data_IF_952201831050
#
_entry.id   IF_952201831050
#
_cell.length_a   1.000
_cell.length_b   1.000
_cell.length_c   1.000
_cell.angle_alpha   90.00
_cell.angle_beta   90.00
_cell.angle_gamma   90.00
#
_symmetry.space_group_name_H-M   'P 1'
#
loop_
_entity.id
_entity.type
_entity.pdbx_description
1 polymer ?
#
# COMPACT_ATOMS: atom_id res chain seq x y z
N UNK A 1 -8.86 8.63 -19.80
CA UNK A 1 -8.05 7.94 -18.96
C UNK A 1 -8.36 7.86 -17.90
N UNK A 2 -8.75 6.35 -17.38
CA UNK A 2 -9.12 6.36 -16.09
C UNK A 2 -8.25 6.85 -15.13
N UNK A 3 -8.82 7.24 -14.23
CA UNK A 3 -7.23 7.62 -12.88
C UNK A 3 -7.07 6.60 -12.03
N UNK A 4 -5.85 6.27 -12.52
CA UNK A 4 -5.00 5.81 -11.84
C UNK A 4 -4.95 5.81 -10.00
N UNK A 5 -5.74 4.87 -9.91
CA UNK A 5 -6.23 5.01 -7.73
C UNK A 5 -5.13 4.71 -6.97
N UNK A 6 -4.91 5.55 -6.13
CA UNK A 6 -3.64 5.66 -5.62
C UNK A 6 -3.68 4.06 -4.76
N UNK A 7 -4.64 3.24 -4.76
CA UNK A 7 -4.48 1.90 -4.37
C UNK A 7 -3.71 0.92 -5.92
N UNK A 8 -3.88 1.46 -6.82
CA UNK A 8 -3.20 0.51 -8.13
C UNK A 8 -1.32 1.25 -7.92
N UNK A 9 -1.37 2.62 -7.44
CA UNK A 9 -0.02 2.87 -7.55
C UNK A 9 0.29 1.98 -6.45
N UNK A 10 0.33 2.14 -5.27
CA UNK A 10 1.12 1.23 -3.88
C UNK A 10 0.96 0.03 -4.50
N UNK A 11 0.18 -0.96 -5.13
CA UNK A 11 0.59 -2.11 -5.69
C UNK A 11 1.42 -2.42 -6.61
N UNK A 12 1.60 -1.31 -7.70
CA UNK A 12 2.69 -1.11 -8.43
C UNK A 12 4.07 -1.01 -8.22
N UNK A 13 3.93 -0.21 -7.20
CA UNK A 13 5.16 0.33 -6.53
C UNK A 13 5.82 -0.67 -6.03
N UNK A 14 4.91 -1.47 -4.64
CA UNK A 14 5.35 -2.23 -4.11
C UNK A 14 5.98 -4.11 -4.82
N UNK A 15 5.25 -4.42 -6.09
CA UNK A 15 5.30 -5.32 -6.92
C UNK A 15 6.47 -4.87 -7.88
N UNK A 16 6.83 -3.60 -8.03
CA UNK A 16 7.85 -3.45 -8.83
C UNK A 16 9.35 -3.69 -7.75
N UNK A 17 9.41 -3.46 -6.37
CA UNK A 17 10.40 -3.30 -5.85
C UNK A 17 10.95 -4.39 -5.56
N UNK A 18 12.42 -4.61 -6.17
CA UNK A 18 13.14 -5.77 -6.15
C UNK A 18 13.22 -6.28 -4.62
N UNK A 19 13.54 -5.74 -3.77
CA UNK A 19 13.62 -5.96 -2.03
C UNK A 19 12.14 -6.92 -1.91
N UNK A 20 11.13 -6.54 -1.76
CA UNK A 20 9.63 -6.26 -1.62
C UNK A 20 9.15 -8.17 -2.84
N UNK A 21 9.25 -8.12 -3.61
CA UNK A 21 10.01 -9.08 -4.79
C UNK A 21 10.49 -10.34 -4.40
N UNK A 22 11.74 -9.95 -3.79
CA UNK A 22 12.65 -11.15 -2.94
C UNK A 22 11.64 -11.97 -1.81
N UNK A 23 11.48 -10.90 -0.80
CA UNK A 23 10.09 -11.70 -0.15
C UNK A 23 9.04 -12.22 -0.52
N UNK A 24 7.92 -11.53 -0.59
CA UNK A 24 6.69 -11.41 -1.22
C UNK A 24 6.62 -11.03 -2.88
N UNK A 25 5.34 -11.82 -3.54
CA UNK A 25 4.73 -11.09 -4.91
C UNK A 25 3.19 -11.09 -4.43
N UNK A 26 3.02 -11.54 -3.25
CA UNK A 26 1.75 -11.76 -2.84
C UNK A 26 1.58 -10.23 -2.27
N UNK A 27 0.26 -9.26 -2.94
CA UNK A 27 0.01 -8.29 -2.17
C UNK A 27 -1.46 -7.68 -2.79
N UNK A 28 -2.57 -7.52 -1.59
CA UNK A 28 -3.72 -8.31 -1.84
C UNK A 28 -4.70 -6.55 -0.74
N UNK A 29 -5.98 -5.93 -1.80
CA UNK A 29 -6.05 -4.83 -1.12
C UNK A 29 -7.68 -5.29 -0.51
N UNK A 30 -7.09 -4.34 0.98
CA UNK A 30 -8.09 -5.08 1.73
C UNK A 30 -9.02 -5.90 2.20
N UNK A 31 -8.40 -7.48 1.33
CA UNK A 31 -9.39 -8.16 1.54
C UNK A 31 -8.01 -9.62 1.97
N UNK A 32 -8.27 -10.29 2.88
CA UNK A 32 -7.33 -11.86 2.59
C UNK A 32 -8.08 -12.72 2.33
N UNK A 33 -7.92 -13.62 1.21
CA UNK A 33 -8.45 -14.95 1.04
C UNK A 33 -8.28 -15.62 2.15
N UNK A 34 -9.49 -16.85 1.85
CA UNK A 34 -9.68 -17.84 3.19
C UNK A 34 -8.32 -18.34 3.68
N UNK A 35 -7.61 -19.44 2.88
CA UNK A 35 -6.36 -19.55 3.27
C UNK A 35 -4.67 -19.23 2.68
N UNK A 36 -4.52 -17.91 3.02
CA UNK A 36 -3.62 -17.05 2.65
C UNK A 36 -2.32 -17.45 2.91
N UNK A 37 -1.33 -17.69 2.06
CA UNK A 37 0.18 -18.20 1.96
C UNK A 37 0.70 -16.88 2.16
N UNK A 38 1.91 -17.22 3.62
CA UNK A 38 2.38 -16.42 4.16
C UNK A 38 4.00 -16.53 3.30
N UNK A 39 4.98 -15.53 2.89
CA UNK A 39 4.94 -14.22 3.33
C UNK A 39 3.78 -13.53 2.29
N UNK A 40 2.67 -12.25 2.88
CA UNK A 40 1.67 -11.27 2.14
C UNK A 40 2.00 -10.24 2.88
N UNK A 41 1.38 -9.05 1.72
CA UNK A 41 1.04 -7.72 2.24
C UNK A 41 -0.20 -7.35 1.88
N UNK A 42 -1.17 -6.69 2.55
CA UNK A 42 -2.49 -6.06 2.74
C UNK A 42 -2.24 -5.00 2.93
N UNK A 43 -2.90 -3.84 1.92
CA UNK A 43 -2.93 -2.73 2.03
C UNK A 43 -4.16 -2.44 2.42
N UNK A 44 -4.72 -1.23 2.76
CA UNK A 44 -6.13 -0.96 2.69
C UNK A 44 -6.28 0.64 3.45
N UNK A 45 -7.06 1.31 2.28
CA UNK A 45 -7.18 2.67 2.61
C UNK A 45 -8.21 2.62 3.96
N UNK A 46 -7.79 3.39 4.97
CA UNK A 46 -8.32 3.68 6.34
C UNK A 46 -9.17 4.77 6.43
N UNK A 47 -8.33 5.85 6.06
CA UNK A 47 -9.25 7.59 5.81
C UNK A 47 -8.80 7.86 4.60
N UNK A 48 -9.39 9.08 3.94
CA UNK A 48 -9.75 9.87 2.85
C UNK A 48 -10.84 10.69 2.43
N UNK A 49 -10.86 11.15 3.62
CA UNK A 49 -12.23 12.19 3.49
C UNK A 49 -11.26 13.52 2.64
N UNK A 50 -11.87 13.53 1.09
CA UNK A 50 -10.88 15.26 0.55
C UNK A 50 -11.43 15.86 1.61
N UNK A 51 -10.81 17.02 1.78
CA UNK A 51 -11.11 18.15 2.83
C UNK A 51 -12.10 19.31 1.77
N UNK A 52 -13.37 19.17 2.42
CA UNK A 52 -14.12 19.93 1.94
C UNK A 52 -13.78 21.76 2.41
N UNK A 53 -13.63 22.46 1.78
CA UNK A 53 -13.88 23.80 1.59
C UNK A 53 -15.50 24.37 1.53
N UNK A 54 -15.69 25.34 2.25
CA UNK A 54 -17.17 26.33 2.50
C UNK A 54 -17.38 26.44 0.52
N UNK A 55 -16.44 26.56 -0.25
CA UNK A 55 -16.23 26.99 -1.60
C UNK A 55 -16.01 25.69 -2.55
N UNK A 56 -16.33 24.59 -1.72
CA UNK A 56 -15.83 23.61 -2.99
C UNK A 56 -14.98 22.02 -2.07
N UNK A 57 -14.63 21.13 -2.81
CA UNK A 57 -13.24 20.38 -2.67
C UNK A 57 -12.05 21.18 -2.67
N UNK A 58 -11.47 21.26 -1.50
CA UNK A 58 -9.94 21.40 -1.69
C UNK A 58 -9.06 20.15 -2.69
N UNK A 59 -8.53 20.40 -3.38
CA UNK A 59 -8.20 19.00 -4.17
C UNK A 59 -6.97 18.58 -3.92
N UNK A 60 -7.10 18.47 -2.49
CA UNK A 60 -5.77 18.19 -1.49
C UNK A 60 -6.44 17.17 -0.55
N UNK A 61 -6.38 15.96 -1.12
CA UNK A 61 -6.65 14.62 -0.29
C UNK A 61 -5.54 14.03 0.84
N UNK A 62 -5.77 13.84 1.84
CA UNK A 62 -4.50 13.18 2.59
C UNK A 62 -5.12 11.88 2.77
N UNK A 63 -5.00 10.69 1.87
CA UNK A 63 -5.30 9.62 2.29
C UNK A 63 -4.38 9.04 3.34
N UNK A 64 -5.34 8.18 4.22
CA UNK A 64 -4.06 7.67 5.02
C UNK A 64 -4.54 6.02 4.67
N UNK A 65 -3.22 5.20 4.66
CA UNK A 65 -3.09 4.15 3.70
C UNK A 65 -2.39 2.82 5.49
N UNK A 66 -3.21 1.66 5.40
CA UNK A 66 -2.88 1.21 6.06
C UNK A 66 -2.07 -0.05 5.77
N UNK A 67 -0.65 -0.51 5.57
CA UNK A 67 -0.15 -1.66 5.13
C UNK A 67 0.21 -2.74 6.04
N UNK A 68 -0.30 -4.03 6.04
CA UNK A 68 0.13 -4.81 6.80
C UNK A 68 1.16 -6.19 6.03
N UNK A 69 2.09 -6.10 7.24
CA UNK A 69 3.12 -7.34 6.68
C UNK A 69 3.00 -8.66 7.38
N UNK A 70 2.16 -9.93 6.80
CA UNK A 70 2.02 -10.65 7.56
C UNK A 70 3.08 -11.82 7.08
N UNK A 71 3.87 -13.11 8.13
CA UNK A 71 4.48 -13.59 7.81
C UNK A 71 4.23 -15.07 8.74
N UNK A 72 4.93 -15.66 8.31
CA UNK A 72 4.64 -16.99 9.46
C UNK A 72 5.76 -17.13 10.92
N UNK A 73 6.48 -16.12 10.73
CA UNK A 73 7.96 -15.40 11.51
C UNK A 73 7.60 -14.12 12.04
N UNK A 74 7.57 -13.83 13.27
CA UNK A 74 7.86 -12.39 13.55
C UNK A 74 9.06 -11.84 13.10
N UNK A 75 9.94 -12.47 12.96
CA UNK A 75 11.42 -11.91 12.13
C UNK A 75 11.13 -11.94 10.89
N UNK A 76 10.40 -12.52 10.46
CA UNK A 76 9.80 -12.45 8.42
C UNK A 76 8.95 -10.95 8.66
N UNK A 77 8.05 -11.55 9.25
CA UNK A 77 7.04 -9.69 9.09
C UNK A 77 7.84 -8.49 9.55
N UNK A 78 8.60 -8.22 10.12
CA UNK A 78 9.50 -7.11 10.29
C UNK A 78 10.55 -6.68 9.26
N UNK A 79 10.91 -7.85 8.70
CA UNK A 79 11.42 -7.53 7.79
C UNK A 79 11.42 -7.33 6.26
N UNK A 80 9.82 -7.68 6.39
CA UNK A 80 8.51 -7.53 5.10
C UNK A 80 8.16 -6.14 5.64
N UNK A 81 7.56 -5.57 6.56
CA UNK A 81 7.58 -4.62 7.03
C UNK A 81 8.54 -3.38 6.31
N UNK A 82 9.79 -3.66 7.07
CA UNK A 82 10.68 -2.61 7.07
C UNK A 82 11.20 -2.28 5.21
N UNK A 83 10.88 -3.83 4.62
CA UNK A 83 11.43 -3.10 2.83
C UNK A 83 10.19 -2.52 2.20
N UNK A 84 8.90 -2.65 2.55
CA UNK A 84 7.99 -1.90 2.26
C UNK A 84 8.19 -0.65 2.64
N UNK A 85 8.51 -0.80 4.10
CA UNK A 85 8.44 1.06 4.32
C UNK A 85 9.77 1.83 3.54
N UNK A 86 10.92 0.92 3.13
CA UNK A 86 12.03 1.98 2.20
C UNK A 86 11.54 2.04 0.62
N UNK A 87 10.64 1.17 0.29
CA UNK A 87 9.81 0.75 -0.87
C UNK A 87 9.08 2.38 -0.86
N UNK A 88 8.03 2.44 -0.23
CA UNK A 88 7.75 3.62 -0.32
C UNK A 88 8.12 5.34 0.45
N UNK A 89 9.19 4.93 1.19
CA UNK A 89 9.86 6.36 1.60
C UNK A 89 10.68 7.06 0.70
N UNK A 90 9.91 8.21 0.54
CA UNK A 90 10.90 9.06 -0.65
C UNK A 90 9.64 8.70 -1.98
N UNK A 91 9.08 7.68 -2.28
CA UNK A 91 8.39 7.94 -3.33
C UNK A 91 7.72 9.46 -3.94
N UNK A 92 8.45 9.58 -5.17
CA UNK A 92 7.32 10.85 -5.55
C UNK A 92 6.69 10.46 -6.96
N UNK A 93 4.97 10.31 -6.72
CA UNK A 93 4.28 10.17 -8.15
C UNK A 93 3.36 10.71 -9.02
N UNK A 94 3.10 11.51 -10.08
CA UNK A 94 1.83 12.07 -10.40
C UNK A 94 0.91 10.88 -10.20
N UNK A 95 0.58 10.69 -8.91
CA UNK A 95 -0.97 9.98 -8.72
C UNK A 95 -1.90 10.60 -7.67
N UNK A 96 -2.54 11.29 -8.14
CA UNK A 96 -3.44 12.38 -7.75
C UNK A 96 -4.76 12.56 -8.20
#
# INVERSE_FOLDING_TARGET
>A
MSAENIEEAIHDILVADATVQALTTRCYPSTLPQDPTYPLILYMRVYGAGENALEGPVGMANPHFQIEAWAKTYAAAKALAKAVRNALNGFRGTSG
#
